data_IF_282230429317
#
_entry.id   IF_282230429317
#
_cell.length_a   1.000
_cell.length_b   1.000
_cell.length_c   1.000
_cell.angle_alpha   90.00
_cell.angle_beta   90.00
_cell.angle_gamma   90.00
#
_symmetry.space_group_name_H-M   'P 1'
#
loop_
_entity.id
_entity.type
_entity.pdbx_description
1 polymer ?
#
# COMPACT_ATOMS: atom_id res chain seq x y z
N UNK A 1 15.93 4.29 -19.43
CA UNK A 1 14.63 4.03 -20.58
C UNK A 1 14.09 3.87 -20.03
N UNK A 2 12.88 4.26 -20.65
CA UNK A 2 11.44 3.57 -20.98
C UNK A 2 11.19 2.44 -21.98
N UNK A 3 10.91 1.36 -21.59
CA UNK A 3 10.48 0.18 -22.81
C UNK A 3 9.26 0.15 -23.09
N UNK A 4 9.04 0.63 -24.37
CA UNK A 4 8.19 0.73 -25.51
C UNK A 4 7.08 -0.44 -24.88
N UNK A 5 5.58 0.28 -25.19
CA UNK A 5 4.36 -0.78 -24.87
C UNK A 5 4.55 -2.10 -25.89
N UNK A 6 4.45 -3.38 -25.58
CA UNK A 6 4.86 -4.58 -26.11
C UNK A 6 5.75 -5.08 -26.54
N UNK A 7 7.26 -4.43 -26.09
CA UNK A 7 8.04 -5.42 -25.89
C UNK A 7 8.59 -6.89 -25.30
N UNK A 8 8.15 -7.94 -25.98
CA UNK A 8 8.24 -9.32 -25.42
C UNK A 8 9.91 -9.25 -25.23
N UNK A 9 10.01 -10.20 -23.72
CA UNK A 9 11.36 -9.97 -23.26
C UNK A 9 11.70 -11.23 -23.85
N UNK A 10 12.86 -11.52 -24.17
CA UNK A 10 13.89 -12.75 -24.54
C UNK A 10 13.67 -13.51 -23.21
N UNK A 11 13.64 -14.93 -24.18
CA UNK A 11 13.48 -15.98 -22.17
C UNK A 11 14.54 -15.52 -21.67
N UNK A 12 14.51 -16.31 -20.42
CA UNK A 12 15.90 -15.64 -19.56
C UNK A 12 16.25 -14.21 -19.19
N UNK A 13 15.44 -13.31 -19.27
CA UNK A 13 15.54 -11.94 -19.25
C UNK A 13 14.76 -11.79 -17.60
N UNK A 14 15.62 -10.99 -16.42
CA UNK A 14 14.97 -11.00 -15.50
C UNK A 14 14.64 -9.66 -15.17
N UNK A 15 13.80 -9.04 -15.19
CA UNK A 15 12.71 -8.22 -14.75
C UNK A 15 13.05 -7.69 -13.17
N UNK A 16 13.84 -6.91 -12.68
CA UNK A 16 13.97 -6.08 -11.41
C UNK A 16 12.96 -4.79 -11.19
N UNK A 17 11.94 -5.90 -10.41
CA UNK A 17 10.81 -4.83 -10.24
C UNK A 17 11.16 -4.14 -8.56
N UNK A 18 10.87 -2.69 -8.75
CA UNK A 18 10.85 -1.82 -7.34
C UNK A 18 10.18 -2.47 -6.67
N UNK A 19 10.39 -3.70 -5.82
CA UNK A 19 9.77 -4.54 -4.68
C UNK A 19 9.72 -4.20 -3.16
N UNK A 20 8.62 -4.73 -2.44
CA UNK A 20 8.89 -4.73 -1.09
C UNK A 20 9.19 -5.80 -0.47
N UNK A 21 10.36 -6.52 -0.19
CA UNK A 21 10.82 -7.65 0.57
C UNK A 21 11.76 -7.39 1.66
N UNK A 22 11.42 -8.33 2.51
CA UNK A 22 11.83 -8.37 4.32
C UNK A 22 13.35 -8.71 3.80
N UNK A 23 14.28 -7.33 4.21
CA UNK A 23 15.90 -7.14 4.13
C UNK A 23 16.06 -7.61 5.56
N UNK A 24 17.65 -8.14 5.37
CA UNK A 24 18.38 -8.62 6.55
C UNK A 24 19.17 -7.52 7.33
N UNK A 25 18.83 -6.10 6.97
CA UNK A 25 19.00 -4.86 7.80
C UNK A 25 17.89 -4.42 8.29
N UNK A 26 17.48 -4.32 9.18
CA UNK A 26 16.42 -3.46 10.29
C UNK A 26 16.87 -2.10 10.50
N UNK A 27 15.86 -1.38 9.72
CA UNK A 27 15.71 -0.11 8.92
C UNK A 27 15.25 1.07 10.21
N UNK A 28 15.36 1.93 11.16
CA UNK A 28 14.65 2.50 11.95
C UNK A 28 14.25 4.36 11.51
N UNK A 29 13.85 4.71 11.91
CA UNK A 29 13.63 6.47 11.76
C UNK A 29 13.59 7.58 12.83
N UNK A 30 14.11 8.35 12.92
CA UNK A 30 14.20 9.76 13.98
C UNK A 30 12.93 10.32 13.45
N UNK A 31 11.55 10.81 13.94
CA UNK A 31 10.61 11.72 13.01
C UNK A 31 10.68 12.98 14.28
N UNK A 32 10.53 13.98 13.31
CA UNK A 32 10.18 15.44 14.17
C UNK A 32 9.02 15.97 13.64
N UNK A 33 8.58 16.23 14.92
CA UNK A 33 6.78 17.28 14.69
C UNK A 33 7.38 18.64 15.04
N UNK A 34 6.64 19.75 14.59
CA UNK A 34 7.44 21.06 15.06
C UNK A 34 6.16 21.28 15.57
N UNK A 35 5.56 21.92 16.78
CA UNK A 35 4.66 22.36 17.76
C UNK A 35 4.92 23.51 18.05
N UNK A 36 4.64 24.81 17.63
CA UNK A 36 5.29 25.98 18.27
C UNK A 36 6.46 26.30 18.39
N UNK A 37 7.17 26.43 19.34
CA UNK A 37 8.69 26.73 19.23
C UNK A 37 9.25 25.80 19.70
N UNK A 38 9.01 24.68 20.12
CA UNK A 38 9.55 23.37 20.24
C UNK A 38 9.43 22.26 19.33
N UNK A 39 10.03 21.15 18.91
CA UNK A 39 9.80 19.81 18.36
C UNK A 39 10.05 18.81 19.49
N UNK A 40 9.12 18.14 19.02
CA UNK A 40 8.62 16.28 19.54
C UNK A 40 9.77 16.00 18.64
N UNK A 41 9.99 14.78 18.99
CA UNK A 41 11.25 14.09 18.72
C UNK A 41 10.57 12.42 18.96
N UNK A 42 10.45 12.07 17.60
CA UNK A 42 10.24 10.53 17.77
C UNK A 42 11.64 9.46 17.30
N UNK A 43 13.09 9.14 18.60
CA UNK A 43 13.59 8.65 18.09
C UNK A 43 13.63 6.52 17.80
N UNK A 44 14.12 6.29 16.92
CA UNK A 44 14.23 4.69 16.91
C UNK A 44 12.91 4.15 16.51
N UNK A 45 11.99 5.34 15.25
CA UNK A 45 10.72 5.05 15.08
C UNK A 45 10.49 3.56 13.98
N UNK A 46 9.75 2.78 14.11
CA UNK A 46 9.75 1.87 13.32
C UNK A 46 8.49 1.91 12.28
N UNK A 47 8.02 1.56 11.29
CA UNK A 47 6.85 1.89 10.77
C UNK A 47 5.63 0.62 10.62
N UNK A 48 5.18 0.05 11.54
CA UNK A 48 4.46 -1.19 11.93
C UNK A 48 3.43 -1.57 10.65
N UNK A 49 2.91 -0.54 10.44
CA UNK A 49 1.64 -0.95 9.14
C UNK A 49 1.79 0.48 8.60
N UNK A 50 1.45 0.53 6.82
CA UNK A 50 1.30 1.61 6.33
C UNK A 50 -0.23 1.00 5.40
N UNK A 51 -1.34 1.75 5.66
CA UNK A 51 -2.50 2.17 4.95
C UNK A 51 -2.30 3.03 3.50
N UNK A 52 -2.74 2.36 2.29
CA UNK A 52 -3.18 3.80 1.60
C UNK A 52 -4.86 3.12 0.95
N UNK A 53 -5.24 4.42 1.05
CA UNK A 53 -6.88 4.32 0.70
C UNK A 53 -6.79 5.44 -0.22
N UNK A 54 -7.27 4.58 -1.42
CA UNK A 54 -8.17 5.03 -3.00
C UNK A 54 -9.54 5.40 -2.80
N UNK A 55 -10.74 6.13 -2.65
CA UNK A 55 -11.98 6.26 -2.81
C UNK A 55 -12.14 7.38 -4.20
N UNK A 56 -13.72 7.13 -4.72
CA UNK A 56 -13.67 7.93 -5.61
C UNK A 56 -14.18 8.92 -4.86
N UNK A 57 -14.04 10.19 -5.46
CA UNK A 57 -14.02 11.77 -4.90
C UNK A 57 -13.20 12.15 -3.66
N UNK A 58 -12.40 11.10 -3.10
CA UNK A 58 -11.30 11.70 -2.25
C UNK A 58 -10.16 11.88 -2.47
N UNK A 59 -9.31 12.55 -1.66
CA UNK A 59 -7.99 12.87 -2.10
C UNK A 59 -7.53 11.27 -1.57
N UNK A 60 -6.49 10.62 -2.33
CA UNK A 60 -5.76 9.70 -1.79
C UNK A 60 -4.97 9.94 -0.36
N UNK A 61 -5.30 9.10 0.51
CA UNK A 61 -4.85 8.86 2.17
C UNK A 61 -3.30 7.75 2.23
N UNK A 62 -2.36 8.37 2.38
CA UNK A 62 -1.49 6.99 3.23
C UNK A 62 -1.29 7.74 4.68
N UNK A 63 -1.82 6.55 5.62
CA UNK A 63 -1.78 6.50 6.85
C UNK A 63 -0.47 5.27 6.89
N UNK A 64 0.43 6.21 8.08
CA UNK A 64 1.29 5.17 8.57
C UNK A 64 1.67 5.52 10.22
N UNK A 65 1.48 4.15 10.72
CA UNK A 65 1.15 3.58 11.95
C UNK A 65 2.81 2.84 12.42
N UNK A 66 3.11 3.88 13.74
CA UNK A 66 4.88 3.91 13.62
C UNK A 66 4.88 3.65 15.43
N UNK A 67 5.76 2.57 15.54
CA UNK A 67 6.59 2.08 16.81
C UNK A 67 7.61 3.03 17.50
N UNK A 68 8.01 3.89 18.00
CA UNK A 68 8.71 4.82 18.37
C UNK A 68 9.40 4.31 20.03
N UNK A 69 10.98 4.04 19.89
CA UNK A 69 11.45 3.83 21.55
C UNK A 69 11.45 4.77 22.40
N UNK A 70 10.90 6.40 22.45
CA UNK A 70 10.87 7.20 23.31
C UNK A 70 10.64 8.90 22.87
N UNK A 71 10.17 9.71 23.18
CA UNK A 71 9.50 11.32 22.98
C UNK A 71 10.77 11.77 23.91
N UNK A 72 11.20 12.75 23.14
CA UNK A 72 12.20 13.74 23.45
C UNK A 72 11.04 15.56 22.76
N UNK A 73 11.96 16.30 23.62
CA UNK A 73 11.53 17.77 23.19
C UNK A 73 13.17 17.98 23.05
N UNK A 74 12.90 19.25 22.28
CA UNK A 74 14.03 19.76 22.16
C UNK A 74 13.55 21.43 21.26
N UNK A 75 14.12 22.37 21.56
CA UNK A 75 14.03 23.77 21.33
C UNK A 75 14.67 24.12 19.46
N UNK A 76 15.68 22.67 19.41
CA UNK A 76 16.55 22.83 17.78
C UNK A 76 16.16 21.50 17.18
N UNK A 77 15.65 21.77 16.21
CA UNK A 77 15.62 20.91 14.80
C UNK A 77 17.08 20.02 14.96
N UNK A 78 16.36 18.66 14.24
CA UNK A 78 17.77 17.45 14.33
C UNK A 78 18.35 17.29 13.05
N UNK A 79 17.61 17.64 12.00
CA UNK A 79 18.01 17.83 10.60
C UNK A 79 18.20 18.88 10.40
N UNK A 80 19.52 20.00 10.00
CA UNK A 80 19.42 21.33 9.03
C UNK A 80 18.86 21.65 8.22
N UNK A 81 18.64 20.42 7.07
CA UNK A 81 18.05 20.38 5.87
C UNK A 81 16.80 19.78 5.73
N UNK A 82 15.83 20.41 5.30
CA UNK A 82 15.02 20.07 4.90
C UNK A 82 15.13 20.11 3.07
N UNK A 83 14.00 18.91 2.52
CA UNK A 83 13.72 18.84 1.17
C UNK A 83 12.69 19.44 0.67
N UNK A 84 12.66 20.39 0.16
CA UNK A 84 11.65 21.62 -0.26
C UNK A 84 10.71 20.27 -0.67
N UNK A 85 9.27 20.55 -0.47
CA UNK A 85 8.23 19.92 -1.02
C UNK A 85 8.39 19.74 -2.29
N UNK A 86 7.94 18.66 -2.73
CA UNK A 86 7.50 18.50 -4.33
C UNK A 86 6.36 19.58 -4.85
N UNK A 87 6.18 20.29 -5.90
CA UNK A 87 5.39 21.35 -6.81
C UNK A 87 4.14 20.68 -7.24
N UNK A 88 4.40 18.87 -7.38
CA UNK A 88 2.92 18.55 -8.16
C UNK A 88 2.17 18.76 -7.78
N UNK A 89 1.32 19.04 -8.20
CA UNK A 89 -0.45 18.70 -8.23
C UNK A 89 -0.82 18.15 -7.45
N UNK A 90 -2.07 17.93 -6.44
CA UNK A 90 -2.87 17.09 -5.65
C UNK A 90 -3.13 15.82 -6.77
N UNK A 91 -3.55 14.21 -6.52
CA UNK A 91 -3.84 13.73 -7.67
C UNK A 91 -5.42 13.82 -7.78
N UNK A 92 -6.21 14.27 -8.66
CA UNK A 92 -7.40 14.54 -9.01
C UNK A 92 -8.03 13.08 -8.50
N UNK A 93 -9.18 13.41 -7.39
CA UNK A 93 -9.86 12.61 -6.74
C UNK A 93 -11.54 11.96 -7.74
N UNK A 94 -11.55 12.36 -8.67
CA UNK A 94 -12.63 11.81 -9.77
C UNK A 94 -11.52 11.23 -10.97
N UNK A 95 -11.09 12.16 -11.91
CA UNK A 95 -9.97 11.58 -12.91
C UNK A 95 -8.74 10.81 -12.64
N UNK A 96 -8.04 11.26 -11.70
CA UNK A 96 -6.91 10.57 -11.09
C UNK A 96 -6.96 8.94 -11.00
N UNK A 97 -7.68 8.19 -10.95
CA UNK A 97 -7.91 6.74 -10.96
C UNK A 97 -7.73 6.30 -12.61
N UNK A 98 -6.48 5.57 -13.05
CA UNK A 98 -5.96 5.56 -13.74
C UNK A 98 -6.45 3.61 -14.46
N UNK A 99 -7.29 3.13 -13.63
CA UNK A 99 -7.68 1.90 -13.49
C UNK A 99 -7.55 0.72 -12.52
N UNK A 100 -7.62 -0.20 -12.87
CA UNK A 100 -7.33 -1.34 -11.96
C UNK A 100 -7.44 -3.00 -12.89
N UNK A 101 -6.35 -3.82 -12.29
CA UNK A 101 -7.11 -5.35 -12.91
C UNK A 101 -7.06 -6.04 -11.85
N UNK A 102 -7.69 -7.18 -11.97
CA UNK A 102 -7.55 -8.54 -12.06
C UNK A 102 -7.31 -9.62 -12.40
N UNK A 103 -6.64 -10.12 -11.89
CA UNK A 103 -5.59 -11.63 -12.38
C UNK A 103 -5.25 -10.74 -13.66
N UNK A 104 -4.55 -9.65 -13.85
CA UNK A 104 -4.23 -9.38 -15.51
C UNK A 104 -5.52 -9.02 -16.44
N UNK A 105 -6.32 -8.70 -16.38
CA UNK A 105 -7.83 -8.42 -16.71
C UNK A 105 -8.73 -7.04 -16.09
N UNK A 106 -8.95 -6.19 -16.76
CA UNK A 106 -9.64 -4.86 -16.17
C UNK A 106 -11.14 -5.43 -15.97
N UNK A 107 -11.67 -5.66 -15.00
CA UNK A 107 -12.84 -5.89 -14.36
C UNK A 107 -14.05 -5.36 -15.49
N UNK A 108 -15.00 -6.23 -14.82
CA UNK A 108 -16.28 -6.05 -15.99
C UNK A 108 -17.17 -4.45 -15.54
N UNK A 109 -16.95 -4.48 -13.78
CA UNK A 109 -17.49 -2.99 -13.59
C UNK A 109 -16.46 -1.95 -13.09
N UNK A 110 -17.06 -1.06 -12.52
CA UNK A 110 -16.09 0.40 -11.71
C UNK A 110 -15.46 -0.38 -10.59
N UNK A 111 -14.27 -0.07 -9.91
CA UNK A 111 -13.88 0.15 -8.61
C UNK A 111 -14.28 1.35 -7.61
N UNK A 112 -14.89 1.35 -6.95
CA UNK A 112 -15.61 2.60 -5.59
C UNK A 112 -14.22 2.79 -4.96
N UNK A 113 -13.51 2.04 -4.43
CA UNK A 113 -12.92 1.96 -3.21
C UNK A 113 -12.01 1.21 -2.98
N UNK A 114 -10.54 0.98 -3.28
CA UNK A 114 -9.66 0.22 -2.99
C UNK A 114 -8.65 0.98 -1.21
N UNK A 115 -8.37 -0.06 -0.86
CA UNK A 115 -7.59 -0.22 0.50
C UNK A 115 -6.47 -1.04 0.44
N UNK A 116 -5.40 0.01 0.68
CA UNK A 116 -4.14 -1.44 0.84
C UNK A 116 -3.35 -1.35 1.73
N UNK A 117 -3.25 -2.42 2.57
CA UNK A 117 -2.65 -2.06 3.80
C UNK A 117 -1.43 -3.28 3.42
N UNK A 118 -0.22 -2.58 3.87
CA UNK A 118 1.08 -3.26 4.48
C UNK A 118 1.75 -3.05 5.89
N UNK A 119 1.47 -4.41 6.00
CA UNK A 119 1.44 -4.54 7.50
C UNK A 119 2.82 -5.23 8.10
N UNK A 120 3.49 -5.39 9.17
CA UNK A 120 4.41 -6.49 9.62
C UNK A 120 4.13 -7.72 10.34
N UNK A 121 3.59 -8.29 10.40
CA UNK A 121 2.64 -9.53 11.50
C UNK A 121 3.61 -9.50 12.40
N UNK A 122 2.95 -9.80 13.38
CA UNK A 122 3.81 -10.09 14.92
C UNK A 122 5.04 -9.38 15.20
N UNK A 123 4.99 -7.63 14.75
CA UNK A 123 5.86 -6.66 15.23
C UNK A 123 5.72 -6.63 16.38
N UNK A 124 7.25 -6.20 17.64
CA UNK A 124 6.42 -5.69 18.70
C UNK A 124 7.65 -4.99 19.21
N UNK A 125 7.39 -4.26 20.26
CA UNK A 125 8.68 -3.93 21.37
C UNK A 125 9.15 -4.64 22.33
N UNK A 126 10.35 -5.01 22.62
CA UNK A 126 10.56 -5.97 23.71
C UNK A 126 11.00 -5.15 24.86
N UNK A 127 10.21 -4.80 25.91
CA UNK A 127 10.48 -3.59 27.20
C UNK A 127 11.12 -4.83 28.37
N UNK A 128 11.95 -4.36 29.12
CA UNK A 128 12.71 -5.12 30.33
C UNK A 128 12.50 -4.28 31.50
N UNK A 129 12.30 -5.45 32.75
CA UNK A 129 12.98 -4.97 33.85
C UNK A 129 13.85 -3.87 33.91
N UNK A 130 13.29 -2.53 34.29
CA UNK A 130 14.88 -1.52 35.06
C UNK A 130 14.72 -0.45 33.47
N UNK A 131 14.65 -0.80 32.49
CA UNK A 131 14.00 -0.02 30.95
C UNK A 131 12.46 1.03 31.13
N UNK A 132 12.80 2.58 30.68
CA UNK A 132 11.49 3.03 30.94
C UNK A 132 11.43 2.87 29.49
N UNK A 133 12.36 2.69 27.87
CA UNK A 133 12.07 3.16 26.68
C UNK A 133 12.33 1.69 26.36
N UNK A 134 11.96 0.76 24.91
CA UNK A 134 12.44 0.02 24.47
C UNK A 134 13.73 -0.63 24.30
N UNK A 135 13.91 -1.77 25.15
CA UNK A 135 15.51 -2.69 24.75
C UNK A 135 15.26 -2.72 23.21
N UNK A 136 15.02 -3.18 22.85
CA UNK A 136 14.25 -4.28 21.36
C UNK A 136 13.18 -3.98 20.78
N UNK A 137 13.29 -4.60 19.47
CA UNK A 137 12.32 -4.61 18.48
C UNK A 137 12.38 -5.36 17.72
N UNK A 138 11.05 -6.50 17.67
CA UNK A 138 10.60 -7.37 16.41
C UNK A 138 10.14 -6.62 15.40
N UNK A 139 10.51 -6.61 14.25
CA UNK A 139 10.28 -6.78 12.80
C UNK A 139 8.98 -7.27 12.40
N UNK A 140 8.24 -8.54 12.97
CA UNK A 140 7.82 -9.27 12.21
C UNK A 140 8.03 -9.88 10.94
N UNK A 141 6.87 -10.14 10.16
CA UNK A 141 7.01 -10.58 8.78
C UNK A 141 6.18 -9.44 8.08
N UNK A 142 6.73 -9.01 6.74
CA UNK A 142 6.04 -8.58 5.63
C UNK A 142 4.89 -9.35 5.42
N UNK A 143 3.80 -8.30 5.56
CA UNK A 143 1.96 -8.82 4.83
C UNK A 143 1.90 -7.70 3.82
N UNK A 144 0.93 -8.09 3.09
CA UNK A 144 0.21 -6.93 2.02
C UNK A 144 -1.20 -7.80 1.92
N UNK A 145 -2.18 -6.97 2.09
CA UNK A 145 -3.26 -7.41 2.02
C UNK A 145 -3.98 -5.95 1.29
N UNK A 146 -5.51 -6.11 0.78
CA UNK A 146 -6.37 -5.18 0.67
C UNK A 146 -7.66 -5.29 0.48
N UNK A 147 -8.67 -4.52 0.45
CA UNK A 147 -9.90 -4.64 0.15
C UNK A 147 -10.44 -3.82 -1.06
N UNK A 148 -10.85 -4.55 -2.16
CA UNK A 148 -11.68 -3.58 -2.94
C UNK A 148 -13.28 -3.76 -3.26
N UNK A 149 -14.03 -2.76 -3.60
CA UNK A 149 -14.88 -2.58 -3.56
C UNK A 149 -15.62 -2.19 -5.19
N UNK A 150 -16.07 -2.78 -5.75
CA UNK A 150 -16.67 -2.66 -7.22
C UNK A 150 -18.04 -3.02 -7.32
N UNK A 151 -18.29 -2.21 -8.77
CA UNK A 151 -20.11 -3.01 -8.82
C UNK A 151 -19.03 -4.17 -9.88
N UNK A 152 -20.32 -5.18 -9.85
CA UNK A 152 -20.66 -6.52 -10.75
C UNK A 152 -21.89 -6.67 -11.96
N UNK A 153 -20.31 -6.33 -13.40
CA UNK A 153 -21.65 -6.44 -14.40
C UNK A 153 -22.12 -7.55 -14.81
N UNK A 154 -21.02 -8.84 -14.27
CA UNK A 154 -21.50 -10.02 -14.48
C UNK A 154 -20.60 -11.30 -13.40
N UNK A 155 -20.45 -12.00 -13.49
CA UNK A 155 -20.38 -13.25 -12.29
C UNK A 155 -18.79 -13.61 -12.78
N UNK A 156 -18.34 -13.14 -13.50
CA UNK A 156 -17.04 -13.59 -14.25
C UNK A 156 -15.82 -13.73 -13.22
N UNK A 157 -15.72 -12.25 -12.11
CA UNK A 157 -14.95 -12.40 -11.25
C UNK A 157 -15.25 -13.05 -10.02
N UNK A 158 -16.47 -13.79 -9.55
CA UNK A 158 -16.99 -14.27 -8.62
C UNK A 158 -16.61 -16.02 -8.88
N UNK A 159 -16.65 -16.12 -10.37
CA UNK A 159 -16.58 -17.81 -10.62
C UNK A 159 -14.66 -18.14 -10.69
N UNK A 160 -14.14 -16.94 -10.81
CA UNK A 160 -13.00 -17.01 -10.75
C UNK A 160 -12.45 -17.48 -9.38
N UNK A 161 -12.61 -16.66 -8.50
CA UNK A 161 -12.89 -16.61 -6.96
C UNK A 161 -13.21 -18.22 -6.28
N UNK A 162 -14.34 -18.47 -6.92
CA UNK A 162 -14.84 -19.93 -6.61
C UNK A 162 -14.32 -20.91 -6.91
N UNK A 163 -13.14 -20.99 -8.18
CA UNK A 163 -12.18 -21.74 -8.54
C UNK A 163 -10.89 -21.27 -8.12
N UNK A 164 -10.77 -20.43 -7.08
CA UNK A 164 -9.26 -20.40 -6.58
C UNK A 164 -8.44 -20.03 -7.35
N UNK A 165 -8.72 -18.93 -8.63
CA UNK A 165 -7.84 -18.91 -9.35
C UNK A 165 -6.45 -17.54 -8.58
N UNK A 166 -5.43 -17.65 -8.69
CA UNK A 166 -4.71 -16.76 -8.05
C UNK A 166 -3.71 -15.90 -9.13
N UNK A 167 -3.64 -14.62 -8.87
CA UNK A 167 -2.67 -13.62 -10.26
C UNK A 167 -2.45 -12.34 -9.79
N UNK A 168 -2.04 -11.54 -10.76
CA UNK A 168 -1.61 -10.01 -9.90
C UNK A 168 -2.85 -9.47 -10.19
N UNK A 169 -3.06 -8.55 -9.00
CA UNK A 169 -3.77 -7.23 -8.77
C UNK A 169 -3.28 -6.03 -8.71
N UNK A 170 -3.99 -5.41 -9.74
CA UNK A 170 -2.77 -4.06 -9.77
C UNK A 170 -3.82 -2.50 -10.04
N UNK A 171 -3.78 -1.53 -9.29
CA UNK A 171 -4.42 -0.57 -8.85
C UNK A 171 -3.15 0.74 -9.08
N UNK A 172 -3.77 1.29 -10.59
CA UNK A 172 -3.22 2.53 -11.27
C UNK A 172 -3.62 3.79 -10.46
N UNK A 173 -3.07 5.00 -9.87
CA UNK A 173 -3.30 5.95 -10.21
C UNK A 173 -2.85 7.67 -10.67
N UNK A 174 -3.05 8.40 -11.17
CA UNK A 174 -1.98 9.32 -11.61
C UNK A 174 -3.01 10.92 -11.46
N UNK A 175 -2.29 11.57 -11.42
CA UNK A 175 -2.26 13.26 -11.26
C UNK A 175 -2.87 13.89 -12.40
N UNK A 176 -3.22 14.96 -12.57
CA UNK A 176 -3.22 15.83 -13.88
C UNK A 176 -1.95 16.32 -14.57
N UNK A 177 -1.00 16.35 -14.05
CA UNK A 177 0.96 16.46 -14.35
C UNK A 177 1.39 15.16 -14.78
N UNK A 178 0.18 14.05 -15.21
CA UNK A 178 1.27 13.13 -15.72
C UNK A 178 1.40 11.47 -15.01
N UNK A 179 2.15 12.19 -13.43
CA UNK A 179 2.54 11.26 -12.97
C UNK A 179 1.73 10.40 -12.04
N UNK A 180 2.20 9.17 -11.59
CA UNK A 180 1.60 8.50 -10.96
C UNK A 180 1.90 7.57 -9.98
N UNK A 181 0.77 6.40 -9.51
CA UNK A 181 1.45 4.56 -9.10
C UNK A 181 1.20 3.89 -9.12
N UNK A 182 1.49 2.62 -9.72
CA UNK A 182 0.91 1.66 -10.36
C UNK A 182 0.97 0.90 -8.64
N UNK A 183 0.24 -0.17 -7.93
CA UNK A 183 0.52 -0.38 -6.62
C UNK A 183 0.05 -2.27 -7.56
N UNK A 184 1.36 -3.11 -7.18
CA UNK A 184 0.83 -4.33 -7.87
C UNK A 184 0.75 -5.54 -6.53
N UNK A 185 -0.14 -5.80 -6.20
CA UNK A 185 -0.30 -7.48 -5.23
C UNK A 185 0.21 -8.43 -6.51
N UNK A 186 1.79 -9.14 -6.39
CA UNK A 186 2.07 -9.65 -7.49
C UNK A 186 1.77 -11.28 -7.60
N UNK A 187 1.20 -12.11 -6.41
CA UNK A 187 0.40 -13.15 -6.43
C UNK A 187 -0.62 -12.97 -5.23
N UNK A 188 -1.98 -12.42 -5.90
CA UNK A 188 -3.06 -12.13 -5.08
C UNK A 188 -3.99 -13.39 -4.94
N UNK A 189 -4.84 -13.56 -4.09
CA UNK A 189 -6.16 -13.91 -4.17
C UNK A 189 -6.77 -12.94 -3.73
N UNK A 190 -8.76 -13.25 -4.02
CA UNK A 190 -9.62 -13.15 -4.12
C UNK A 190 -10.39 -13.56 -3.07
N UNK A 191 -10.95 -12.51 -1.84
CA UNK A 191 -11.48 -13.55 -0.38
C UNK A 191 -12.78 -12.88 -0.12
N UNK A 192 -13.62 -13.85 0.59
CA UNK A 192 -14.49 -12.83 1.84
C UNK A 192 -15.47 -12.44 0.69
N UNK A 193 -16.18 -12.37 -0.71
CA UNK A 193 -17.05 -12.12 -1.13
C UNK A 193 -18.06 -11.78 -0.67
N UNK A 194 -18.68 -10.15 -0.34
CA UNK A 194 -19.97 -9.82 0.26
C UNK A 194 -20.67 -8.61 -0.39
N UNK A 195 -21.69 -9.19 -0.75
CA UNK A 195 -22.73 -7.89 -1.41
C UNK A 195 -23.26 -7.29 -0.81
N UNK A 196 -23.06 -6.16 -0.35
CA UNK A 196 -23.84 -4.68 0.32
C UNK A 196 -25.15 -4.74 -0.32
N UNK A 197 -26.23 -4.93 0.07
CA UNK A 197 -27.35 -4.41 -0.12
C UNK A 197 -28.25 -3.51 0.18
N UNK A 198 -27.49 -1.92 -0.12
CA UNK A 198 -27.70 -0.74 0.40
C UNK A 198 -29.67 -0.47 0.50
N UNK A 199 -30.38 -1.30 0.49
CA UNK A 199 -32.18 -0.94 0.55
C UNK A 199 -32.34 -0.55 -1.40
N UNK A 200 -33.68 -0.57 -0.73
CA UNK A 200 -34.52 -0.17 -2.25
C UNK A 200 -33.80 0.46 -3.29
N UNK A 201 -34.16 -0.11 -4.33
CA UNK A 201 -33.08 0.44 -5.78
C UNK A 201 -32.15 1.29 -6.10
N UNK A 202 -31.26 0.50 -4.47
CA UNK A 202 -29.77 0.62 -4.37
C UNK A 202 -28.88 -0.38 -5.83
N UNK A 203 -27.90 0.14 -6.18
CA UNK A 203 -27.33 -0.43 -6.91
C UNK A 203 -26.03 -1.73 -6.06
N UNK A 204 -26.22 -2.49 -6.86
CA UNK A 204 -25.44 -4.22 -6.04
C UNK A 204 -23.89 -3.73 -5.87
N UNK A 205 -23.48 -3.64 -4.87
CA UNK A 205 -21.78 -3.21 -5.04
C UNK A 205 -21.33 -4.72 -4.09
N UNK A 206 -20.15 -4.92 -4.55
CA UNK A 206 -19.20 -6.12 -4.03
C UNK A 206 -18.20 -5.99 -3.27
N UNK A 207 -17.84 -6.00 -2.10
CA UNK A 207 -16.78 -5.89 -1.57
C UNK A 207 -16.02 -7.41 -1.54
N UNK A 208 -14.29 -7.12 -1.62
CA UNK A 208 -13.84 -8.38 -1.87
C UNK A 208 -12.47 -8.32 -0.86
N UNK A 209 -11.93 -9.31 -0.23
CA UNK A 209 -10.14 -8.94 0.35
C UNK A 209 -9.66 -9.47 -0.37
N UNK A 210 -8.56 -8.52 -0.72
CA UNK A 210 -7.15 -9.30 -1.37
C UNK A 210 -6.00 -9.87 -0.21
N UNK A 211 -5.52 -10.91 -0.77
CA UNK A 211 -4.96 -11.38 0.04
C UNK A 211 -3.71 -12.57 -0.80
N UNK A 212 -2.67 -11.35 -0.18
CA UNK A 212 -1.21 -11.49 -0.94
C UNK A 212 -0.17 -12.05 -0.73
N UNK A 213 -0.13 -13.25 -1.45
CA UNK A 213 1.05 -14.55 -1.01
C UNK A 213 2.24 -13.85 -1.47
N UNK A 214 3.60 -14.52 -1.18
CA UNK A 214 4.32 -14.26 -1.83
C UNK A 214 4.65 -14.95 -2.96
N UNK A 215 5.01 -14.59 -4.39
CA UNK A 215 5.41 -15.14 -5.43
C UNK A 215 6.85 -16.03 -5.58
N UNK A 216 6.93 -17.16 -6.56
CA UNK A 216 8.34 -17.59 -5.95
C UNK A 216 9.48 -16.71 -6.65
N UNK A 217 10.30 -16.91 -5.07
CA UNK A 217 11.29 -15.31 -5.25
C UNK A 217 11.11 -14.29 -3.96
N UNK A 218 10.10 -14.86 -3.60
CA UNK A 218 9.75 -13.82 -2.43
C UNK A 218 8.88 -12.19 -2.20
N UNK A 219 8.64 -11.88 -3.87
CA UNK A 219 7.97 -10.99 -3.93
C UNK A 219 6.08 -11.13 -3.94
N UNK A 220 6.24 -10.22 -2.43
CA UNK A 220 4.53 -10.02 -2.67
C UNK A 220 3.81 -8.81 -3.08
N UNK A 221 4.93 -7.06 -2.82
CA UNK A 221 4.25 -6.42 -3.38
C UNK A 221 4.98 -5.29 -4.02
N UNK A 222 4.44 -4.88 -5.12
CA UNK A 222 5.74 -3.84 -5.62
C UNK A 222 4.79 -2.42 -5.98
N UNK A 223 5.11 -1.40 -5.96
CA UNK A 223 5.14 0.40 -6.58
C UNK A 223 5.67 0.47 -7.23
N UNK A 224 5.34 0.77 -9.09
CA UNK A 224 5.77 1.46 -10.06
C UNK A 224 5.15 2.88 -9.97
N UNK A 225 6.61 4.02 -10.45
CA UNK A 225 6.15 5.26 -10.03
C UNK A 225 5.78 5.44 -12.43
N UNK A 226 4.64 6.51 -12.62
CA UNK A 226 4.39 6.78 -13.57
C UNK A 226 5.07 8.03 -13.75
#
# INVERSE_FOLDING_TARGET
PLVADGTAMSDGTAIVLADIMNGTIYKTWSIQKKLGTQFQIYPGSMVSQAQISLQQGQVPTIQLDMQCANLLLSASALTQTVTPRTTSLIMDTVGGFAGATIFGKAPSGCVRTATITLSRDGNAQDIGMGHADACGIRFGSFKAAGSLEYFFKDYTEFQKVQSGVTGPVTLAMKGEDGRGYVFVFVNATLRNFKTLITGKNATVVAQCDIEANPAPGGLTFAIFRI
#
